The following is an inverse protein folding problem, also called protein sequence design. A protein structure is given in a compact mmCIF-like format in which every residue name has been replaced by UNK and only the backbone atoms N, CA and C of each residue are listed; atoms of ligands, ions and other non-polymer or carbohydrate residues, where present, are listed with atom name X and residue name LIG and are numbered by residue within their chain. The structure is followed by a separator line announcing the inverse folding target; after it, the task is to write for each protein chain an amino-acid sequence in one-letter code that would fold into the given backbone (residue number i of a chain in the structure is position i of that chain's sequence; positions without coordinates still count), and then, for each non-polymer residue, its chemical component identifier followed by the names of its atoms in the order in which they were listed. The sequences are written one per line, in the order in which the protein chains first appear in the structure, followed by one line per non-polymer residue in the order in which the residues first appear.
data_IF_956174255795
#
_entry.id   IF_956174255795
#
_cell.length_a   1.000
_cell.length_b   1.000
_cell.length_c   1.000
_cell.angle_alpha   90.00
_cell.angle_beta   90.00
_cell.angle_gamma   90.00
#
_symmetry.space_group_name_H-M   'P 1'
#
loop_
_entity.id
_entity.type
_entity.pdbx_description
1 polymer ?
#
# COMPACT_ATOMS: atom_id res chain seq x y z
N UNK A 1 6.83 11.21 -9.22
CA UNK A 1 8.44 11.42 -9.82
C UNK A 1 8.78 10.45 -10.84
N UNK A 2 8.90 11.29 -11.80
CA UNK A 2 9.49 10.21 -13.13
C UNK A 2 10.63 9.61 -12.73
N UNK A 3 10.98 8.50 -13.27
CA UNK A 3 12.92 8.10 -12.96
C UNK A 3 13.53 9.35 -13.50
N UNK A 4 14.36 9.49 -13.29
CA UNK A 4 15.26 10.72 -13.90
C UNK A 4 16.27 9.43 -14.56
N UNK A 5 16.10 9.00 -16.25
CA UNK A 5 17.42 8.29 -16.26
C UNK A 5 18.91 8.72 -15.75
N UNK A 6 19.51 7.71 -14.98
CA UNK A 6 21.23 7.47 -14.84
C UNK A 6 21.14 8.36 -13.43
N UNK A 7 20.30 8.27 -12.39
CA UNK A 7 20.35 8.11 -10.98
C UNK A 7 19.77 7.13 -10.52
N UNK A 8 20.44 5.80 -9.97
CA UNK A 8 20.55 5.06 -9.09
C UNK A 8 19.64 5.12 -8.38
N UNK A 9 18.63 4.25 -8.17
CA UNK A 9 17.56 4.55 -7.09
C UNK A 9 18.07 3.67 -5.67
N UNK A 10 17.90 5.29 -4.74
CA UNK A 10 19.01 5.20 -3.26
C UNK A 10 17.87 3.66 -2.33
N UNK A 11 17.25 3.22 -2.73
CA UNK A 11 16.13 2.07 -1.99
C UNK A 11 16.48 1.25 -2.27
N UNK A 12 16.70 1.01 -3.86
CA UNK A 12 16.71 -0.47 -4.60
C UNK A 12 17.77 -0.05 -5.54
N UNK A 13 19.12 -1.07 -4.99
CA UNK A 13 19.89 -1.28 -6.27
C UNK A 13 20.07 -1.99 -7.34
N UNK A 14 20.77 -1.30 -8.25
CA UNK A 14 20.59 -2.21 -9.56
C UNK A 14 20.86 -3.59 -9.93
N UNK A 15 20.07 -4.45 -10.13
CA UNK A 15 19.91 -5.98 -9.98
C UNK A 15 18.65 -6.25 -8.79
N UNK A 16 18.37 -5.23 -7.70
CA UNK A 16 17.62 -5.81 -6.73
C UNK A 16 16.44 -5.53 -7.49
N UNK A 17 14.85 -6.55 -6.87
CA UNK A 17 13.49 -5.97 -7.11
C UNK A 17 12.82 -6.58 -6.15
N UNK A 18 11.87 -5.67 -6.06
CA UNK A 18 10.54 -6.16 -5.57
C UNK A 18 9.90 -6.95 -5.83
N UNK A 19 9.78 -8.01 -5.28
CA UNK A 19 8.34 -9.09 -5.54
C UNK A 19 6.97 -9.27 -4.85
N UNK A 20 5.95 -9.47 -6.06
CA UNK A 20 4.86 -9.50 -5.53
C UNK A 20 3.90 -10.50 -5.90
N UNK A 21 3.54 -11.27 -5.04
CA UNK A 21 2.73 -12.22 -5.45
C UNK A 21 1.20 -12.03 -5.95
N UNK A 22 1.01 -12.49 -6.82
CA UNK A 22 -0.43 -12.06 -7.63
C UNK A 22 -1.17 -13.38 -7.69
N UNK A 23 -2.58 -13.60 -7.13
CA UNK A 23 -3.52 -14.42 -7.60
C UNK A 23 -4.66 -14.01 -8.09
N UNK A 24 -5.00 -14.08 -9.79
CA UNK A 24 -5.93 -13.47 -10.37
C UNK A 24 -7.16 -14.98 -10.57
N UNK A 25 -8.11 -14.44 -10.45
CA UNK A 25 -9.28 -15.23 -10.44
C UNK A 25 -10.48 -14.27 -11.37
N UNK A 26 -11.14 -15.25 -12.45
CA UNK A 26 -11.81 -14.50 -13.49
C UNK A 26 -13.05 -15.31 -13.50
N UNK A 27 -14.10 -14.91 -14.34
CA UNK A 27 -15.30 -15.03 -14.20
C UNK A 27 -16.45 -14.55 -14.26
N UNK A 28 -17.70 -14.97 -13.96
CA UNK A 28 -18.93 -14.36 -13.77
C UNK A 28 -19.15 -14.39 -11.61
N UNK A 29 -18.48 -14.94 -11.27
CA UNK A 29 -17.94 -15.05 -9.86
C UNK A 29 -16.89 -15.18 -9.50
N UNK A 30 -15.43 -14.62 -9.46
CA UNK A 30 -14.73 -15.07 -9.08
C UNK A 30 -14.41 -15.85 -7.66
N UNK A 31 -13.81 -17.40 -7.78
CA UNK A 31 -14.19 -18.33 -6.48
C UNK A 31 -13.59 -17.19 -5.55
N UNK A 32 -12.30 -17.11 -5.68
CA UNK A 32 -11.39 -16.49 -4.65
C UNK A 32 -12.63 -15.68 -3.60
N UNK A 33 -13.82 -15.02 -4.10
CA UNK A 33 -14.31 -13.93 -3.83
C UNK A 33 -15.37 -14.55 -3.08
N UNK A 34 -15.60 -16.04 -3.92
CA UNK A 34 -16.88 -16.42 -3.16
C UNK A 34 -16.61 -17.38 -2.01
N UNK A 35 -15.13 -17.39 -1.98
CA UNK A 35 -15.14 -18.26 -0.45
C UNK A 35 -14.86 -17.27 0.56
N UNK A 36 -14.48 -15.79 0.64
CA UNK A 36 -14.74 -14.58 1.08
C UNK A 36 -16.29 -14.46 1.37
N UNK A 37 -16.84 -15.05 1.01
CA UNK A 37 -18.35 -14.48 1.27
C UNK A 37 -18.58 -13.47 0.24
N UNK A 38 -18.01 -13.00 -0.72
CA UNK A 38 -17.96 -11.65 -1.18
C UNK A 38 -19.00 -12.20 -2.78
N UNK A 39 -20.43 -12.01 -2.56
CA UNK A 39 -21.18 -12.31 -4.12
C UNK A 39 -21.06 -11.30 -4.90
N UNK A 40 -20.56 -10.11 -5.18
CA UNK A 40 -20.43 -9.35 -6.03
C UNK A 40 -20.13 -10.43 -7.40
N UNK A 41 -20.89 -9.78 -8.27
CA UNK A 41 -20.50 -10.17 -9.41
C UNK A 41 -19.00 -9.39 -10.00
N UNK A 42 -17.94 -9.93 -10.44
CA UNK A 42 -16.93 -9.39 -11.46
C UNK A 42 -15.91 -10.01 -12.27
N UNK A 43 -15.64 -9.33 -13.01
CA UNK A 43 -14.83 -9.87 -14.33
C UNK A 43 -13.77 -10.71 -13.81
N UNK A 44 -13.18 -9.76 -13.29
CA UNK A 44 -11.93 -10.37 -12.11
C UNK A 44 -11.31 -10.05 -10.63
N UNK A 45 -10.49 -10.38 -9.65
CA UNK A 45 -10.29 -10.12 -8.48
C UNK A 45 -8.92 -10.69 -8.43
N UNK A 46 -8.34 -9.71 -8.19
CA UNK A 46 -6.47 -9.87 -7.72
C UNK A 46 -6.27 -9.91 -6.48
N UNK A 47 -5.47 -11.15 -5.74
CA UNK A 47 -4.62 -10.72 -4.48
C UNK A 47 -3.14 -10.21 -4.65
N UNK A 48 -2.82 -9.34 -4.41
CA UNK A 48 -1.27 -9.36 -4.01
C UNK A 48 -0.93 -9.12 -2.71
N UNK A 49 0.00 -9.88 -2.56
CA UNK A 49 0.99 -9.57 -1.25
C UNK A 49 2.56 -9.86 -1.57
N UNK A 50 3.33 -8.87 -0.84
CA UNK A 50 4.81 -8.78 -1.23
C UNK A 50 5.12 -10.07 -0.67
N UNK A 51 6.18 -10.45 -1.55
CA UNK A 51 7.29 -11.88 -1.42
C UNK A 51 8.36 -11.20 -0.48
N UNK A 52 8.63 -12.56 0.31
CA UNK A 52 9.68 -12.12 1.27
C UNK A 52 11.53 -12.16 0.62
N UNK A 53 12.26 -11.78 0.21
CA UNK A 53 13.20 -11.50 -0.32
C UNK A 53 14.00 -10.53 0.10
N UNK A 54 15.22 -10.37 -0.45
CA UNK A 54 16.51 -9.45 -0.05
C UNK A 54 16.00 -8.10 0.19
N UNK A 55 15.54 -7.12 -0.50
CA UNK A 55 14.85 -5.89 -0.73
C UNK A 55 13.75 -5.72 0.20
N UNK A 56 12.85 -6.63 0.44
CA UNK A 56 11.94 -6.63 1.22
C UNK A 56 11.84 -6.94 2.86
N UNK A 57 13.11 -7.94 2.87
CA UNK A 57 13.13 -8.41 4.12
C UNK A 57 12.93 -7.95 5.54
N UNK A 58 13.80 -6.11 5.05
CA UNK A 58 13.88 -5.26 6.64
C UNK A 58 11.84 -5.03 6.91
N UNK A 59 10.89 -4.92 5.48
CA UNK A 59 9.55 -5.08 6.31
C UNK A 59 9.14 -5.88 6.60
N UNK A 60 9.35 -7.12 6.25
CA UNK A 60 8.98 -8.41 6.86
C UNK A 60 9.33 -8.46 8.75
N UNK A 61 11.01 -7.91 8.61
CA UNK A 61 11.42 -8.28 10.24
C UNK A 61 10.62 -7.04 10.69
N UNK A 62 9.95 -5.85 10.19
CA UNK A 62 9.20 -5.00 10.77
C UNK A 62 7.78 -5.69 11.30
N UNK A 63 7.21 -6.81 10.25
CA UNK A 63 6.14 -7.09 10.33
C UNK A 63 6.03 -8.71 11.00
N UNK A 64 7.07 -8.78 11.92
CA UNK A 64 7.46 -10.14 12.64
C UNK A 64 7.04 -11.51 11.55
N UNK A 65 7.92 -11.31 10.79
CA UNK A 65 7.78 -12.26 9.47
C UNK A 65 6.18 -12.60 8.64
N UNK A 66 5.74 -11.85 8.70
CA UNK A 66 4.35 -11.69 7.68
C UNK A 66 4.53 -10.85 6.93
N UNK A 67 3.41 -10.68 6.13
CA UNK A 67 3.17 -9.81 5.02
C UNK A 67 2.63 -8.54 5.50
N UNK A 68 3.47 -7.67 5.65
CA UNK A 68 3.56 -6.02 5.76
C UNK A 68 2.04 -5.84 5.19
N UNK A 69 1.88 -6.20 3.94
CA UNK A 69 0.06 -5.31 3.32
C UNK A 69 -0.05 -6.59 2.68
N UNK A 70 -1.45 -7.06 2.59
CA UNK A 70 -2.54 -7.31 1.40
C UNK A 70 -3.28 -6.23 0.74
N UNK A 71 -3.44 -6.64 -0.72
CA UNK A 71 -4.05 -5.83 -1.85
C UNK A 71 -5.08 -6.95 -2.10
N UNK A 72 -6.30 -6.72 -1.67
CA UNK A 72 -7.80 -7.43 -2.77
C UNK A 72 -8.59 -6.70 -3.59
N UNK A 73 -8.19 -6.18 -4.63
CA UNK A 73 -8.48 -5.75 -6.21
C UNK A 73 -9.67 -6.83 -6.61
N UNK A 74 -10.53 -5.60 -7.30
CA UNK A 74 -11.96 -6.42 -7.99
C UNK A 74 -11.86 -5.32 -8.97
N UNK A 75 -12.04 -6.20 -10.44
CA UNK A 75 -12.59 -5.37 -11.53
C UNK A 75 -14.04 -5.95 -11.94
N UNK A 76 -15.09 -5.06 -12.44
CA UNK A 76 -16.39 -5.37 -12.36
C UNK A 76 -16.62 -5.05 -13.88
N UNK A 77 -17.83 -5.64 -14.28
CA UNK A 77 -17.71 -5.69 -15.59
C UNK A 77 -18.01 -4.40 -16.34
N UNK A 78 -18.51 -3.62 -15.76
CA UNK A 78 -18.64 -1.49 -15.84
C UNK A 78 -16.98 -1.42 -16.36
N UNK A 79 -16.04 -2.26 -15.72
CA UNK A 79 -14.73 -1.69 -15.78
C UNK A 79 -14.35 -0.75 -14.61
N UNK A 80 -15.04 -0.64 -13.68
CA UNK A 80 -14.83 0.30 -12.65
C UNK A 80 -13.82 -0.76 -11.74
N UNK A 81 -12.82 -0.25 -11.31
CA UNK A 81 -12.02 -1.00 -10.06
C UNK A 81 -12.27 -0.35 -8.62
N UNK A 82 -11.88 -1.67 -7.62
CA UNK A 82 -12.25 -1.32 -6.23
C UNK A 82 -10.95 -2.35 -5.70
N UNK A 83 -10.35 -1.85 -5.11
CA UNK A 83 -9.49 -2.70 -4.39
C UNK A 83 -8.85 -1.82 -2.50
N UNK A 84 -9.16 -3.31 -1.96
CA UNK A 84 -8.98 -3.51 0.05
C UNK A 84 -7.83 -3.64 0.26
N UNK A 85 -6.80 -2.64 0.72
CA UNK A 85 -5.80 -2.61 1.13
C UNK A 85 -5.57 -2.57 2.69
N UNK A 86 -4.66 -3.79 3.07
CA UNK A 86 -4.78 -3.23 4.09
C UNK A 86 -3.25 -3.63 4.77
N UNK A 87 -3.38 -2.63 5.50
CA UNK A 87 -1.36 -2.87 5.93
C UNK A 87 -1.51 -3.07 7.41
N UNK A 88 -0.84 -4.01 7.38
CA UNK A 88 -0.40 -4.78 8.61
C UNK A 88 0.06 -3.72 9.87
N UNK A 89 0.37 -4.35 11.72
CA UNK A 89 1.05 -3.76 12.02
C UNK A 89 2.57 -3.56 12.13
N UNK A 90 3.25 -2.78 12.11
CA UNK A 90 4.89 -2.54 11.80
C UNK A 90 5.30 -1.89 13.27
N UNK A 91 6.88 -2.89 13.08
CA UNK A 91 7.02 -2.47 14.56
C UNK A 91 8.87 -2.66 14.95
N UNK A 92 9.62 -1.61 14.78
CA UNK A 92 11.10 -1.60 14.71
C UNK A 92 11.42 -1.11 15.83
N UNK A 93 12.49 -1.81 16.32
CA UNK A 93 13.28 -1.09 17.50
C UNK A 93 15.00 -1.35 17.62
N UNK A 94 15.38 -0.56 17.49
CA UNK A 94 17.02 -0.50 17.64
C UNK A 94 17.57 0.87 18.34
N UNK A 95 18.64 0.28 19.36
CA UNK A 95 19.08 1.60 20.13
C UNK A 95 17.76 3.23 20.37
N UNK A 96 18.28 3.97 19.33
CA UNK A 96 17.90 5.56 19.09
C UNK A 96 16.99 5.31 18.12
N UNK A 97 16.13 4.13 17.00
CA UNK A 97 15.53 4.57 16.06
C UNK A 97 14.13 3.35 16.42
N UNK A 98 13.37 3.93 16.43
CA UNK A 98 12.02 3.02 16.85
C UNK A 98 11.11 3.55 15.69
N UNK A 99 10.32 2.33 15.34
CA UNK A 99 9.02 2.59 14.46
C UNK A 99 8.00 1.75 14.96
N UNK A 100 6.67 2.18 15.21
CA UNK A 100 5.62 1.16 15.65
C UNK A 100 4.46 2.24 14.88
N UNK A 101 3.68 1.36 13.98
CA UNK A 101 2.96 1.34 13.12
C UNK A 101 1.54 0.67 13.49
N UNK A 102 0.49 1.12 13.81
CA UNK A 102 -0.32 0.11 14.30
C UNK A 102 -1.45 -0.71 13.02
N UNK A 103 -1.01 0.01 11.83
CA UNK A 103 -1.70 -1.04 10.81
C UNK A 103 -2.78 -0.39 10.15
N UNK A 104 -3.69 -0.36 8.93
CA UNK A 104 -4.67 0.35 8.61
C UNK A 104 -5.17 -0.06 7.39
N UNK A 105 -6.32 0.05 7.36
CA UNK A 105 -7.85 -0.25 5.97
C UNK A 105 -7.89 0.95 5.26
N UNK A 106 -7.87 0.48 4.05
CA UNK A 106 -7.62 1.49 3.03
C UNK A 106 -8.67 0.85 1.60
N UNK A 107 -9.12 1.75 0.81
CA UNK A 107 -10.02 1.49 0.12
C UNK A 107 -9.81 2.50 -1.07
N UNK A 108 -9.01 1.72 -2.04
CA UNK A 108 -8.93 2.49 -3.50
C UNK A 108 -9.83 2.45 -4.01
N UNK A 109 -10.96 3.16 -4.95
CA UNK A 109 -11.59 2.92 -6.12
C UNK A 109 -11.54 4.01 -7.25
N UNK A 110 -11.78 3.41 -8.45
CA UNK A 110 -11.26 4.07 -9.97
C UNK A 110 -12.59 3.08 -10.53
N UNK A 111 -12.98 4.74 -11.62
CA UNK A 111 -13.49 4.19 -12.78
C UNK A 111 -13.43 3.41 -14.03
N UNK A 112 -13.46 3.26 -14.84
CA UNK A 112 -12.89 2.61 -15.95
C UNK A 112 -11.89 3.58 -16.73
N UNK A 113 -12.21 4.60 -16.50
CA UNK A 113 -11.22 5.43 -17.02
C UNK A 113 -10.48 6.22 -16.57
N UNK A 114 -10.31 5.78 -15.50
CA UNK A 114 -9.50 6.79 -14.23
C UNK A 114 -9.49 8.02 -14.45
N UNK A 115 -10.72 8.37 -14.33
CA UNK A 115 -11.20 9.94 -14.17
C UNK A 115 -11.67 10.18 -12.57
N UNK A 116 -12.09 9.49 -12.15
CA UNK A 116 -12.96 9.16 -11.04
C UNK A 116 -12.00 8.35 -9.89
N UNK A 117 -10.91 8.17 -9.10
CA UNK A 117 -10.44 7.96 -8.36
C UNK A 117 -11.17 8.34 -7.12
N UNK A 118 -11.24 7.72 -5.93
CA UNK A 118 -10.87 8.22 -4.51
C UNK A 118 -10.16 7.16 -3.64
N UNK A 119 -9.96 7.62 -2.30
CA UNK A 119 -9.11 6.59 -1.96
C UNK A 119 -9.68 7.03 -0.48
N UNK A 120 -10.28 6.34 0.61
CA UNK A 120 -10.69 6.66 1.53
C UNK A 120 -10.51 5.53 2.68
N UNK A 121 -10.03 5.67 4.05
CA UNK A 121 -9.44 4.44 4.78
C UNK A 121 -9.15 5.48 6.51
N UNK A 122 -8.53 4.24 7.33
CA UNK A 122 -7.87 4.90 8.49
C UNK A 122 -7.24 4.06 8.82
N UNK A 123 -6.28 4.85 9.92
CA UNK A 123 -5.04 4.17 10.49
C UNK A 123 -5.24 4.81 11.72
N UNK A 124 -4.86 3.88 13.25
CA UNK A 124 -4.97 4.29 14.62
C UNK A 124 -3.95 4.95 14.89
N UNK A 125 -2.77 4.71 14.50
CA UNK A 125 -1.48 5.17 15.27
C UNK A 125 -0.38 4.90 14.83
N UNK A 126 0.80 5.80 14.49
CA UNK A 126 1.92 5.18 13.90
C UNK A 126 2.69 6.35 14.33
N UNK A 127 3.77 5.86 15.11
CA UNK A 127 4.98 6.81 15.68
C UNK A 127 6.45 6.50 15.39
N UNK A 128 7.50 7.48 15.30
CA UNK A 128 8.99 7.62 14.60
C UNK A 128 9.75 8.12 15.29
N UNK A 129 10.22 7.53 16.11
CA UNK A 129 11.55 7.95 16.48
C UNK A 129 12.73 7.72 15.99
N UNK A 130 13.64 8.94 15.80
CA UNK A 130 14.96 9.30 14.37
C UNK A 130 15.53 10.19 15.49
N UNK A 131 16.98 10.23 14.78
CA UNK A 131 18.31 10.76 15.13
C UNK A 131 18.55 11.67 13.60
N UNK A 132 18.42 13.12 13.68
CA UNK A 132 18.52 13.99 13.03
C UNK A 132 20.17 13.77 12.74
N UNK A 133 20.78 14.75 11.56
CA UNK A 133 21.89 14.87 11.30
C UNK A 133 22.87 15.78 12.25
N UNK A 134 21.92 16.56 13.02
CA UNK A 134 22.91 17.15 14.14
C UNK A 134 22.93 16.30 15.74
N UNK A 135 22.79 15.12 15.61
CA UNK A 135 22.48 14.27 16.88
C UNK A 135 21.36 14.80 17.69
N UNK A 136 20.03 15.12 17.04
CA UNK A 136 18.94 15.72 18.06
C UNK A 136 17.55 14.74 18.10
N UNK A 137 17.11 14.24 18.55
CA UNK A 137 15.91 12.59 18.45
C UNK A 137 15.22 13.43 18.48
N UNK A 138 14.04 13.26 17.26
CA UNK A 138 12.90 13.98 16.14
C UNK A 138 12.20 12.78 16.71
N UNK A 139 10.86 12.87 17.06
CA UNK A 139 9.54 12.40 17.45
C UNK A 139 8.57 12.65 16.33
N UNK A 140 7.97 11.68 15.69
CA UNK A 140 6.92 12.12 14.65
C UNK A 140 6.16 10.92 15.16
N UNK A 141 4.35 11.52 15.28
CA UNK A 141 3.59 10.79 15.87
C UNK A 141 2.14 11.14 14.89
N UNK A 142 1.36 9.86 14.72
CA UNK A 142 0.21 10.73 14.70
C UNK A 142 -1.07 9.68 15.17
N UNK A 143 -2.38 9.89 15.62
CA UNK A 143 -3.24 9.47 16.31
C UNK A 143 -4.72 9.25 15.54
N UNK A 144 -5.37 8.35 15.10
CA UNK A 144 -6.44 8.26 14.43
C UNK A 144 -6.33 9.31 12.95
N UNK A 145 -5.37 8.75 12.10
CA UNK A 145 -6.09 8.85 11.31
C UNK A 145 -7.23 8.76 10.28
N UNK A 146 -7.97 9.24 9.96
CA UNK A 146 -9.02 8.88 8.86
C UNK A 146 -9.31 9.97 7.82
N UNK A 147 -9.54 9.17 6.79
CA UNK A 147 -9.52 9.91 5.71
C UNK A 147 -10.85 9.63 4.87
N UNK A 148 -11.72 10.69 4.73
CA UNK A 148 -12.80 10.61 4.04
C UNK A 148 -12.95 10.65 3.11
N UNK A 149 -12.76 9.77 1.37
CA UNK A 149 -13.23 9.94 0.56
C UNK A 149 -12.30 11.47 -0.39
N UNK A 150 -11.46 11.45 -0.69
CA UNK A 150 -11.36 12.84 -1.93
C UNK A 150 -11.24 12.29 -3.19
N UNK A 151 -11.93 13.07 -3.95
CA UNK A 151 -11.76 13.04 -5.28
C UNK A 151 -10.43 13.57 -5.64
N UNK A 152 -9.24 12.68 -6.25
CA UNK A 152 -8.37 13.01 -6.74
C UNK A 152 -8.36 13.94 -8.10
N UNK A 153 -8.28 15.25 -7.65
CA UNK A 153 -8.78 16.26 -9.04
C UNK A 153 -7.04 16.24 -9.15
N UNK A 154 -6.27 16.33 -9.81
CA UNK A 154 -5.45 16.44 -10.77
C UNK A 154 -4.63 17.56 -11.35
N UNK A 155 -4.77 18.72 -10.53
CA UNK A 155 -4.44 19.61 -11.80
C UNK A 155 -2.59 19.88 -11.66
N UNK A 156 -2.51 19.90 -12.94
CA UNK A 156 -0.82 20.46 -13.11
C UNK A 156 -0.67 21.73 -13.90
N UNK A 157 -0.54 23.03 -13.07
CA UNK A 157 -0.40 23.77 -13.36
C UNK A 157 1.06 23.64 -13.88
N UNK A 158 1.71 23.89 -14.98
CA UNK A 158 2.68 24.27 -15.85
C UNK A 158 2.82 26.07 -16.11
N UNK A 159 3.30 26.52 -15.24
CA UNK A 159 3.57 27.61 -16.09
C UNK A 159 4.32 28.34 -16.64
N UNK A 160 4.35 28.53 -17.71
CA UNK A 160 5.15 28.48 -18.68
C UNK A 160 6.15 29.90 -18.40
#
# INVERSE_FOLDING_TARGET
MKPIAGKENPWIKSGQSVIFNESVDHGPFPLAQLKKLNLIPSMASIQTTLVNNEVSKPLFDMAKGETPFEINSRIGYSGDSSSDISLKPLNYEQKDEKVAFSGGEFQLNADRDGKAISLSGEAQSGRIDAVNEYNQKVQLTFNNLKNRRFPARWQVLVSV
#
